data_IF_848916696005
#
_entry.id   IF_848916696005
#
_cell.length_a   1.000
_cell.length_b   1.000
_cell.length_c   1.000
_cell.angle_alpha   90.00
_cell.angle_beta   90.00
_cell.angle_gamma   90.00
#
_symmetry.space_group_name_H-M   'P 1'
#
loop_
_entity.id
_entity.type
_entity.pdbx_description
1 polymer ?
#
# COMPACT_ATOMS: atom_id res chain seq x y z
N UNK A 1 -14.36 -11.40 -17.64
CA UNK A 1 -14.58 -11.52 -16.65
C UNK A 1 -13.31 -11.75 -16.27
N UNK A 2 -13.14 -11.13 -15.33
CA UNK A 2 -11.92 -10.88 -14.12
C UNK A 2 -12.36 -11.75 -13.02
N UNK A 3 -12.22 -13.30 -12.98
CA UNK A 3 -12.27 -13.48 -11.64
C UNK A 3 -10.73 -13.23 -11.30
N UNK A 4 -9.78 -12.14 -10.49
CA UNK A 4 -8.78 -12.35 -9.81
C UNK A 4 -9.57 -12.90 -8.80
N UNK A 5 -9.03 -14.03 -8.20
CA UNK A 5 -9.05 -14.89 -7.07
C UNK A 5 -8.50 -13.73 -6.05
N UNK A 6 -9.33 -13.53 -5.16
CA UNK A 6 -9.00 -13.01 -3.55
C UNK A 6 -8.23 -13.73 -3.40
N UNK A 7 -6.96 -13.27 -3.14
CA UNK A 7 -5.64 -13.53 -2.68
C UNK A 7 -6.34 -14.82 -0.87
N UNK A 8 -6.97 -14.78 -0.17
CA UNK A 8 -7.40 -15.26 0.89
C UNK A 8 -8.12 -16.83 0.70
N UNK A 9 -9.16 -16.72 -0.90
CA UNK A 9 -9.60 -17.34 -0.96
C UNK A 9 -8.87 -18.54 -2.03
N UNK A 10 -7.85 -17.88 -2.87
CA UNK A 10 -7.10 -18.65 -3.23
C UNK A 10 -6.35 -19.66 -2.22
N UNK A 11 -5.87 -19.18 -1.05
CA UNK A 11 -5.18 -19.76 -0.11
C UNK A 11 -5.97 -21.09 0.34
N UNK A 12 -7.31 -20.40 0.93
CA UNK A 12 -8.29 -21.61 1.89
C UNK A 12 -8.67 -22.44 0.67
N UNK A 13 -8.56 -22.12 -0.51
CA UNK A 13 -9.18 -23.67 -1.72
C UNK A 13 -7.52 -24.40 -1.75
N UNK A 14 -6.67 -23.86 -1.63
CA UNK A 14 -5.31 -24.94 -2.07
C UNK A 14 -5.01 -25.35 -0.74
N UNK A 15 -5.17 -24.77 0.56
CA UNK A 15 -5.27 -25.79 1.88
C UNK A 15 -6.08 -26.61 1.75
N UNK A 16 -7.34 -26.63 1.65
CA UNK A 16 -8.61 -27.16 1.32
C UNK A 16 -7.86 -28.62 0.54
N UNK A 17 -7.63 -28.38 -0.29
CA UNK A 17 -7.07 -29.55 -1.65
C UNK A 17 -5.90 -30.39 -0.93
N UNK A 18 -4.94 -29.82 -0.49
CA UNK A 18 -3.86 -30.72 0.42
C UNK A 18 -4.54 -31.55 1.71
N UNK A 19 -5.97 -31.03 2.18
CA UNK A 19 -6.07 -31.62 3.72
C UNK A 19 -6.90 -32.75 2.74
N UNK A 20 -7.49 -32.51 1.44
CA UNK A 20 -8.59 -33.91 0.86
C UNK A 20 -7.86 -34.72 0.35
N UNK A 21 -6.90 -34.48 -0.58
CA UNK A 21 -5.97 -35.04 -1.15
C UNK A 21 -5.14 -36.05 -0.04
N UNK A 22 -5.01 -35.97 0.63
CA UNK A 22 -4.15 -36.29 2.03
C UNK A 22 -4.70 -37.65 2.15
N UNK A 23 -3.93 -38.92 2.87
CA UNK A 23 -4.07 -40.00 3.80
C UNK A 23 -3.88 -40.09 5.38
N UNK A 24 -3.49 -39.02 5.57
CA UNK A 24 -3.13 -38.46 7.07
C UNK A 24 -4.28 -38.07 7.89
N UNK A 25 -4.55 -39.13 9.33
CA UNK A 25 -5.62 -38.51 10.16
C UNK A 25 -5.18 -37.09 9.88
N UNK A 26 -6.53 -36.47 10.80
CA UNK A 26 -6.88 -35.29 10.53
C UNK A 26 -5.82 -34.30 11.72
N UNK A 27 -5.23 -35.46 12.69
CA UNK A 27 -5.04 -34.79 14.42
C UNK A 27 -2.80 -35.16 13.72
N UNK A 28 -2.57 -35.77 13.05
CA UNK A 28 -1.85 -36.54 11.66
C UNK A 28 -0.67 -35.05 12.07
N UNK A 29 0.29 -34.55 12.70
CA UNK A 29 1.57 -33.96 12.93
C UNK A 29 2.00 -33.88 10.76
N UNK A 30 2.11 -34.98 10.14
CA UNK A 30 2.37 -35.10 8.71
C UNK A 30 1.33 -34.39 7.90
N UNK A 31 0.29 -34.55 8.03
CA UNK A 31 -0.61 -33.70 7.48
C UNK A 31 -0.89 -31.94 7.57
N UNK A 32 -0.42 -31.54 8.93
CA UNK A 32 -0.25 -30.42 9.04
C UNK A 32 0.97 -29.93 8.92
N UNK A 33 1.87 -30.43 8.70
CA UNK A 33 3.35 -30.12 8.07
C UNK A 33 3.33 -29.72 6.67
N UNK A 34 2.45 -30.26 5.90
CA UNK A 34 2.08 -30.52 4.62
C UNK A 34 1.23 -28.98 4.05
N UNK A 35 0.62 -29.25 5.07
CA UNK A 35 -0.78 -27.92 5.00
C UNK A 35 0.01 -26.23 5.26
N UNK A 36 1.29 -26.45 6.49
CA UNK A 36 2.13 -25.67 6.47
C UNK A 36 2.84 -25.18 5.86
N UNK A 37 3.45 -26.25 4.71
CA UNK A 37 4.48 -25.92 3.44
C UNK A 37 3.52 -25.29 2.43
N UNK A 38 2.43 -25.63 2.02
CA UNK A 38 1.65 -25.12 1.56
C UNK A 38 1.33 -23.51 1.62
N UNK A 39 0.96 -22.94 2.64
CA UNK A 39 0.46 -22.51 3.58
C UNK A 39 1.78 -21.28 2.92
N UNK A 40 3.23 -21.67 3.77
CA UNK A 40 4.57 -21.02 3.76
C UNK A 40 4.37 -20.57 1.80
N UNK A 41 4.59 -21.56 0.89
CA UNK A 41 4.64 -21.60 -0.41
C UNK A 41 3.15 -20.41 -1.19
N UNK A 42 2.16 -20.61 -0.63
CA UNK A 42 1.64 -19.24 -0.50
C UNK A 42 1.62 -17.62 -0.39
N UNK A 43 2.38 -17.95 0.65
CA UNK A 43 2.72 -17.04 1.83
C UNK A 43 3.91 -16.03 1.52
N UNK A 44 4.78 -16.86 0.54
CA UNK A 44 6.15 -16.53 0.95
C UNK A 44 6.37 -16.29 -1.12
N UNK A 45 5.01 -16.36 -2.01
CA UNK A 45 5.27 -16.00 -3.20
C UNK A 45 5.75 -14.56 -3.37
N UNK A 46 5.67 -14.00 -4.32
CA UNK A 46 6.86 -12.24 -4.64
C UNK A 46 5.15 -11.51 -4.47
N UNK A 47 5.21 -11.09 -3.37
CA UNK A 47 4.17 -10.06 -2.47
C UNK A 47 3.99 -9.11 -3.49
N UNK A 48 2.79 -9.22 -4.15
CA UNK A 48 1.98 -8.22 -5.27
C UNK A 48 2.80 -7.04 -4.76
N UNK A 49 3.59 -6.62 -6.59
CA UNK A 49 4.41 -5.43 -5.68
C UNK A 49 3.85 -4.62 -5.23
N UNK A 50 4.73 -3.39 -4.23
CA UNK A 50 4.01 -2.72 -3.36
C UNK A 50 2.88 -1.77 -4.53
N UNK A 51 1.94 -1.87 -4.19
CA UNK A 51 0.42 -1.05 -4.42
C UNK A 51 0.69 0.36 -3.78
N UNK A 52 1.77 1.03 -4.49
CA UNK A 52 2.14 2.62 -4.30
C UNK A 52 1.11 3.28 -4.23
N UNK A 53 0.87 3.91 -2.58
CA UNK A 53 -0.53 4.32 -2.11
C UNK A 53 -0.40 6.07 -2.33
N UNK A 54 -1.35 6.76 -2.96
CA UNK A 54 -1.04 8.02 -3.59
C UNK A 54 -1.30 9.00 -2.13
N UNK A 55 -0.20 9.74 -2.13
CA UNK A 55 -0.07 10.52 -0.74
C UNK A 55 0.24 11.95 -1.18
N UNK A 56 0.02 13.07 -0.31
CA UNK A 56 0.19 13.76 -0.50
C UNK A 56 0.37 14.69 0.85
N UNK A 57 1.65 16.21 0.74
CA UNK A 57 2.20 17.16 1.65
C UNK A 57 1.37 18.07 1.68
N UNK A 58 1.13 19.22 2.06
CA UNK A 58 0.54 20.65 2.20
C UNK A 58 1.50 21.59 3.00
N UNK A 59 2.89 22.20 2.29
CA UNK A 59 3.20 23.21 2.78
C UNK A 59 3.26 24.10 2.33
N UNK A 60 2.63 25.55 3.07
CA UNK A 60 2.62 26.62 2.66
C UNK A 60 1.20 26.91 1.25
N UNK A 61 0.35 26.51 2.04
CA UNK A 61 -0.69 25.92 0.76
C UNK A 61 -0.12 25.12 -0.52
N UNK A 62 1.11 25.03 -1.18
CA UNK A 62 1.03 24.51 -2.25
C UNK A 62 0.81 22.87 -1.64
N UNK A 63 0.29 22.13 -2.57
CA UNK A 63 0.27 20.20 -2.53
C UNK A 63 1.31 20.13 -3.20
N UNK A 64 2.26 18.92 -2.37
CA UNK A 64 3.16 18.24 -2.78
C UNK A 64 2.23 16.76 -3.04
N UNK A 65 2.16 15.88 -4.48
CA UNK A 65 1.57 14.93 -4.77
C UNK A 65 2.73 13.77 -4.56
N UNK A 66 2.62 12.84 -3.88
CA UNK A 66 3.29 11.45 -3.68
C UNK A 66 2.98 10.32 -3.99
N UNK A 67 3.85 8.85 -3.89
CA UNK A 67 3.53 7.72 -3.52
C UNK A 67 4.11 7.17 -2.60
N UNK A 68 3.92 6.00 -1.68
CA UNK A 68 4.23 5.44 -0.27
C UNK A 68 4.11 4.09 -0.67
N UNK A 69 5.58 3.39 -0.87
CA UNK A 69 5.79 2.30 -0.43
C UNK A 69 5.11 1.92 1.14
N UNK A 70 4.51 1.30 1.41
CA UNK A 70 3.94 0.66 2.74
C UNK A 70 5.01 -0.31 3.22
N UNK A 71 5.71 -1.33 2.02
CA UNK A 71 6.81 -1.83 2.73
C UNK A 71 8.12 -2.15 2.95
N UNK A 72 8.61 -0.73 2.99
CA UNK A 72 9.39 0.05 2.97
C UNK A 72 9.60 1.54 3.36
N UNK A 73 8.23 1.59 3.89
CA UNK A 73 7.77 3.55 4.51
C UNK A 73 8.61 4.31 3.10
N UNK A 74 9.16 4.00 1.89
CA UNK A 74 9.75 4.82 0.89
C UNK A 74 8.99 5.56 0.17
N UNK A 75 8.88 6.70 0.17
CA UNK A 75 8.26 8.36 -0.83
C UNK A 75 8.82 8.51 -1.80
N UNK A 76 7.98 8.35 -3.15
CA UNK A 76 8.22 8.96 -4.29
C UNK A 76 7.12 10.57 -4.52
N UNK A 77 7.68 11.39 -4.65
CA UNK A 77 7.34 12.47 -5.00
C UNK A 77 7.30 12.66 -6.63
N UNK A 78 5.73 12.77 -7.04
CA UNK A 78 5.29 12.95 -8.29
C UNK A 78 4.99 14.34 -8.93
N UNK A 79 4.64 15.57 -8.39
CA UNK A 79 4.88 16.86 -8.56
C UNK A 79 5.39 18.08 -8.18
N UNK A 80 5.60 18.66 -9.16
CA UNK A 80 6.65 19.98 -8.25
C UNK A 80 7.96 19.76 -8.30
N UNK A 81 8.44 20.70 -7.82
CA UNK A 81 10.05 20.13 -8.71
C UNK A 81 11.15 19.53 -7.72
N UNK A 82 10.08 18.45 -7.18
CA UNK A 82 10.88 17.52 -6.56
C UNK A 82 10.40 15.89 -7.06
N UNK A 83 9.62 16.25 -8.29
CA UNK A 83 9.15 15.28 -9.00
C UNK A 83 10.53 13.81 -9.34
N UNK A 84 10.30 13.08 -8.60
CA UNK A 84 11.01 12.00 -9.54
C UNK A 84 11.76 11.25 -8.57
N UNK A 85 11.76 12.10 -7.51
CA UNK A 85 12.83 11.83 -6.05
C UNK A 85 12.25 11.18 -5.16
N UNK A 86 13.16 10.26 -4.67
CA UNK A 86 12.74 9.06 -3.65
C UNK A 86 13.10 9.21 -2.56
N UNK A 87 12.61 9.24 -1.28
CA UNK A 87 13.11 9.65 -0.43
C UNK A 87 12.97 7.99 0.73
N UNK A 88 13.93 7.87 1.59
CA UNK A 88 13.38 6.60 2.80
C UNK A 88 12.49 6.56 3.48
N UNK A 89 12.48 7.70 3.85
CA UNK A 89 11.34 7.84 5.10
C UNK A 89 10.02 9.52 5.09
N UNK A 90 9.35 9.34 4.91
CA UNK A 90 8.08 10.77 5.22
C UNK A 90 8.94 11.88 6.48
N UNK A 91 10.01 11.82 7.27
CA UNK A 91 10.53 13.14 7.76
C UNK A 91 11.68 13.48 6.59
N UNK A 92 12.61 12.55 5.83
CA UNK A 92 13.24 13.46 4.47
C UNK A 92 12.15 13.89 3.65
N UNK A 93 11.32 13.73 3.40
CA UNK A 93 9.88 14.04 2.28
C UNK A 93 9.80 15.84 2.77
N UNK A 94 9.67 15.78 4.13
CA UNK A 94 8.98 16.55 4.71
C UNK A 94 10.43 17.81 4.76
N UNK A 95 11.59 17.30 5.15
CA UNK A 95 12.59 18.46 4.66
C UNK A 95 12.78 19.14 3.75
N UNK A 96 12.68 18.33 2.52
CA UNK A 96 13.16 18.51 1.36
C UNK A 96 12.36 19.49 1.03
N UNK A 97 10.75 19.42 1.29
CA UNK A 97 9.27 19.89 0.34
C UNK A 97 9.60 21.33 1.28
N UNK A 98 9.64 21.49 2.31
CA UNK A 98 10.59 22.42 2.94
C UNK A 98 11.64 23.12 2.24
N UNK A 99 12.64 23.11 1.95
CA UNK A 99 13.88 23.44 1.39
C UNK A 99 13.40 23.76 -0.18
N UNK A 100 12.75 23.10 -0.87
CA UNK A 100 12.25 23.29 -1.92
C UNK A 100 11.01 24.79 -2.36
N UNK A 101 11.01 25.09 -1.47
CA UNK A 101 9.94 25.81 -1.32
C UNK A 101 10.54 27.10 -0.38
N UNK A 102 11.67 28.21 -0.43
CA UNK A 102 11.62 29.15 -0.31
C UNK A 102 11.24 30.77 -0.18
N UNK A 103 10.51 30.29 0.39
CA UNK A 103 9.59 31.62 1.02
C UNK A 103 8.93 32.65 -0.32
N UNK A 104 7.53 32.31 -0.53
CA UNK A 104 6.43 33.14 -0.54
C UNK A 104 5.80 33.95 0.20
N UNK A 105 6.22 35.10 -0.11
CA UNK A 105 5.73 36.05 0.88
C UNK A 105 3.93 35.69 1.04
N UNK A 106 3.40 36.01 2.68
CA UNK A 106 2.10 35.68 2.81
C UNK A 106 1.09 36.00 1.77
N UNK A 107 0.51 34.95 1.46
CA UNK A 107 -0.81 35.03 0.49
C UNK A 107 -1.64 35.07 1.98
N UNK A 108 -2.30 36.19 2.24
CA UNK A 108 -3.22 36.29 3.03
C UNK A 108 -4.07 35.33 3.64
N UNK A 109 -4.63 35.02 4.75
CA UNK A 109 -5.70 34.51 5.39
C UNK A 109 -6.73 34.28 4.81
N UNK A 110 -6.98 33.81 4.01
CA UNK A 110 -8.59 34.16 3.04
C UNK A 110 -8.35 32.34 2.75
N UNK A 111 -9.71 31.89 3.36
CA UNK A 111 -9.86 30.28 3.37
C UNK A 111 -9.54 29.35 2.75
N UNK A 112 -8.91 28.47 4.17
CA UNK A 112 -8.22 26.96 4.43
C UNK A 112 -9.58 26.49 4.23
N UNK A 113 -10.08 26.37 3.12
CA UNK A 113 -11.39 25.37 2.73
C UNK A 113 -9.68 23.87 2.33
N UNK A 114 -9.39 23.57 2.96
CA UNK A 114 -8.59 21.94 2.70
C UNK A 114 -9.94 21.03 2.07
N UNK A 115 -9.70 21.04 0.65
CA UNK A 115 -10.92 19.91 0.41
C UNK A 115 -11.06 18.78 0.92
N UNK A 116 -11.76 18.43 1.98
CA UNK A 116 -11.73 17.30 3.00
C UNK A 116 -12.72 15.62 1.68
N UNK A 117 -11.76 15.60 1.46
CA UNK A 117 -11.64 14.91 0.28
C UNK A 117 -12.90 13.44 1.48
N UNK A 118 -13.87 12.91 1.45
CA UNK A 118 -14.05 11.82 1.28
C UNK A 118 -13.94 10.71 0.33
N UNK A 119 -13.82 9.65 1.14
CA UNK A 119 -13.82 8.22 0.48
C UNK A 119 -15.45 8.22 -0.33
N UNK A 120 -15.85 8.42 -1.42
CA UNK A 120 -16.82 8.18 -2.20
C UNK A 120 -16.92 6.26 -2.23
N UNK A 121 -16.97 5.74 -1.03
CA UNK A 121 -17.89 4.22 -1.56
C UNK A 121 -18.69 4.73 -2.93
N UNK A 122 -18.69 3.91 -3.66
CA UNK A 122 -19.28 3.67 -5.14
C UNK A 122 -20.75 2.98 -4.26
N UNK A 123 -21.54 3.27 -3.83
CA UNK A 123 -22.55 2.31 -3.85
C UNK A 123 -23.36 1.92 -5.01
N UNK A 124 -22.64 0.71 -5.94
CA UNK A 124 -23.43 -0.09 -6.78
C UNK A 124 -24.78 0.08 -6.84
N UNK A 125 -25.39 0.21 -7.73
CA UNK A 125 -26.89 0.14 -8.25
C UNK A 125 -27.09 -0.97 -8.97
#
# INVERSE_FOLDING_TARGET
>A
MNDTPCAPAALAAALHDVFAASNHAPDSLELWLTVTAEATRHLSGPHTAPSWLPVFTVYRAQRTDARYDPATATVEITSGPLTGTTYPDTASVAEAVTTAHPGTRQASDAEMRVPTWRLTLAASH
#
